data_IF_852007099177
#
_entry.id   IF_852007099177
#
_cell.length_a   1.000
_cell.length_b   1.000
_cell.length_c   1.000
_cell.angle_alpha   90.00
_cell.angle_beta   90.00
_cell.angle_gamma   90.00
#
_symmetry.space_group_name_H-M   'P 1'
#
loop_
_entity.id
_entity.type
_entity.pdbx_description
1 polymer ?
#
# COMPACT_ATOMS: atom_id res chain seq x y z
N UNK A 1 14.20 -8.06 -13.15
CA UNK A 1 13.55 -7.04 -13.70
C UNK A 1 13.97 -5.70 -12.70
N UNK A 2 14.07 -3.68 -13.13
CA UNK A 2 13.88 -3.01 -12.24
C UNK A 2 12.33 -2.23 -12.89
N UNK A 3 11.56 -2.14 -11.32
CA UNK A 3 10.34 -1.75 -11.52
C UNK A 3 10.46 -0.77 -12.23
N UNK A 4 9.31 -0.94 -13.12
CA UNK A 4 9.10 0.35 -13.97
C UNK A 4 7.49 0.81 -13.93
N UNK A 5 6.92 2.06 -14.09
CA UNK A 5 6.20 2.46 -13.68
C UNK A 5 5.27 1.90 -14.97
N UNK A 6 4.16 1.04 -15.04
CA UNK A 6 3.33 0.92 -15.92
C UNK A 6 2.52 2.28 -17.26
N UNK A 7 3.01 2.45 -18.26
CA UNK A 7 2.69 3.55 -19.33
C UNK A 7 1.68 2.61 -20.29
N UNK A 8 0.72 3.85 -20.03
CA UNK A 8 -0.62 2.37 -21.23
C UNK A 8 -0.66 3.55 -22.26
N UNK A 9 -0.55 3.04 -23.44
CA UNK A 9 -0.47 3.80 -24.87
C UNK A 9 -2.05 4.80 -24.77
N UNK A 10 -1.69 5.96 -24.85
CA UNK A 10 -2.89 6.78 -25.24
C UNK A 10 -3.24 7.42 -24.00
N UNK A 11 -2.84 7.22 -23.20
CA UNK A 11 -2.89 8.02 -21.62
C UNK A 11 -2.10 8.52 -21.12
N UNK A 12 -1.82 10.14 -21.62
CA UNK A 12 -0.67 10.66 -20.69
C UNK A 12 -1.20 10.95 -19.35
N UNK A 13 0.17 10.73 -18.45
CA UNK A 13 0.18 10.65 -16.91
C UNK A 13 -0.74 9.93 -16.28
N UNK A 14 -0.46 8.57 -16.87
CA UNK A 14 -1.51 7.39 -16.28
C UNK A 14 -0.14 7.05 -15.35
N UNK A 15 -0.39 8.18 -14.22
CA UNK A 15 0.10 7.61 -12.62
C UNK A 15 -0.23 7.26 -11.69
N UNK A 16 0.27 7.12 -10.27
CA UNK A 16 -0.51 6.32 -9.43
C UNK A 16 -1.99 6.38 -9.00
N UNK A 17 -2.29 8.01 -9.08
CA UNK A 17 -3.64 8.03 -9.20
C UNK A 17 -4.49 7.49 -9.78
N UNK A 18 -3.88 7.70 -10.86
CA UNK A 18 -5.18 6.70 -12.21
C UNK A 18 -4.98 5.19 -11.84
N UNK A 19 -3.80 4.66 -11.71
CA UNK A 19 -3.87 3.10 -11.88
C UNK A 19 -4.33 2.59 -10.20
N UNK A 20 -4.69 3.31 -8.94
CA UNK A 20 -5.23 2.88 -8.13
C UNK A 20 -6.85 2.75 -8.41
N UNK A 21 -7.27 4.08 -9.01
CA UNK A 21 -8.68 4.21 -9.34
C UNK A 21 -9.01 3.04 -10.01
N UNK A 22 -8.22 3.01 -11.68
CA UNK A 22 -8.60 1.74 -12.38
C UNK A 22 -8.57 0.72 -11.52
N UNK A 23 -7.42 0.11 -11.03
CA UNK A 23 -7.45 -1.25 -10.31
C UNK A 23 -8.35 -1.07 -9.67
N UNK A 24 -9.47 -0.44 -8.62
CA UNK A 24 -10.46 -0.80 -7.70
C UNK A 24 -11.48 -1.19 -8.68
N UNK A 25 -11.77 -0.78 -9.91
CA UNK A 25 -12.52 -2.02 -10.90
C UNK A 25 -13.50 -2.85 -11.02
N UNK A 26 -13.90 -3.86 -10.80
CA UNK A 26 -14.04 -5.12 -11.33
C UNK A 26 -14.28 -5.16 -12.61
N UNK A 27 -13.51 -6.05 -12.92
CA UNK A 27 -13.85 -7.12 -14.76
C UNK A 27 -15.50 -7.09 -15.15
N UNK A 28 -15.26 -5.79 -15.91
CA UNK A 28 -16.94 -5.29 -16.84
C UNK A 28 -16.84 -3.81 -16.36
N UNK A 29 -16.63 -3.44 -14.79
CA UNK A 29 -17.19 -2.38 -14.35
C UNK A 29 -16.90 -1.24 -15.17
N UNK A 30 -17.65 -0.16 -15.40
CA UNK A 30 -17.35 0.95 -15.95
C UNK A 30 -16.98 1.98 -14.22
N UNK A 31 -16.15 3.04 -14.90
CA UNK A 31 -15.79 3.54 -13.96
C UNK A 31 -15.15 4.79 -14.35
N UNK A 32 -14.77 6.47 -13.75
CA UNK A 32 -14.27 7.13 -14.16
C UNK A 32 -13.29 7.48 -13.74
N UNK A 33 -11.83 8.06 -14.38
CA UNK A 33 -10.45 7.91 -13.89
C UNK A 33 -9.89 9.08 -14.45
N UNK A 34 -9.14 9.65 -13.22
CA UNK A 34 -8.17 11.09 -13.27
C UNK A 34 -6.57 10.30 -13.75
N UNK A 35 -5.92 11.55 -14.98
CA UNK A 35 -4.89 11.38 -15.04
C UNK A 35 -4.06 12.04 -13.13
N UNK A 36 -2.93 11.73 -13.82
CA UNK A 36 -2.22 12.18 -12.19
C UNK A 36 -2.22 13.89 -11.94
N UNK A 37 -2.36 14.41 -13.06
CA UNK A 37 -2.61 15.91 -12.61
C UNK A 37 -3.70 16.95 -12.69
N UNK A 38 -4.96 15.81 -12.82
CA UNK A 38 -6.40 16.27 -12.60
C UNK A 38 -6.72 16.99 -13.60
N UNK A 39 -6.36 17.10 -14.84
CA UNK A 39 -6.66 17.52 -16.20
C UNK A 39 -7.71 17.01 -17.18
N UNK A 40 -7.07 15.39 -17.18
CA UNK A 40 -7.92 14.46 -18.22
C UNK A 40 -8.92 13.57 -17.38
N UNK A 41 -10.16 13.54 -17.53
CA UNK A 41 -11.16 12.38 -16.92
C UNK A 41 -11.07 11.72 -18.19
N UNK A 42 -10.91 10.17 -17.70
CA UNK A 42 -11.02 8.98 -18.57
C UNK A 42 -12.15 8.22 -17.88
N UNK A 43 -13.07 7.95 -19.29
CA UNK A 43 -14.18 6.33 -18.78
C UNK A 43 -13.14 4.81 -18.94
N UNK A 44 -13.07 4.24 -18.08
CA UNK A 44 -12.57 2.79 -18.02
C UNK A 44 -13.53 2.12 -17.55
N UNK A 45 -13.29 0.81 -18.44
CA UNK A 45 -13.44 -0.40 -18.25
C UNK A 45 -12.76 -1.45 -18.59
N UNK A 46 -12.59 -2.81 -17.34
CA UNK A 46 -11.81 -3.55 -17.31
C UNK A 46 -12.49 -4.54 -18.52
N UNK A 47 -11.86 -4.95 -19.80
CA UNK A 47 -11.79 -5.92 -20.35
C UNK A 47 -11.86 -7.52 -20.16
N UNK A 48 -10.42 -7.60 -19.62
CA UNK A 48 -9.79 -8.48 -19.32
C UNK A 48 -8.96 -8.36 -18.33
N UNK A 49 -8.32 -9.60 -17.15
CA UNK A 49 -7.49 -9.62 -16.09
C UNK A 49 -6.28 -10.59 -16.84
N UNK A 50 -5.19 -10.29 -16.79
CA UNK A 50 -4.20 -11.32 -17.21
C UNK A 50 -2.92 -10.94 -16.93
N UNK A 51 -2.58 -12.23 -15.43
CA UNK A 51 -3.01 -13.67 -14.99
C UNK A 51 -4.42 -13.03 -14.40
N UNK A 52 -5.19 -14.20 -14.47
CA UNK A 52 -6.88 -13.83 -13.50
C UNK A 52 -6.18 -14.02 -12.03
N UNK A 53 -7.32 -12.68 -11.43
CA UNK A 53 -7.19 -12.46 -9.71
C UNK A 53 -7.25 -13.82 -8.63
N UNK A 54 -7.28 -15.31 -9.21
CA UNK A 54 -7.43 -16.27 -8.78
C UNK A 54 -5.90 -16.93 -8.55
N UNK A 55 -5.62 -16.68 -9.88
CA UNK A 55 -3.91 -16.79 -10.38
C UNK A 55 -2.62 -15.99 -9.89
N UNK A 56 -3.01 -14.59 -9.49
CA UNK A 56 -2.70 -13.83 -8.94
C UNK A 56 -2.28 -13.93 -7.52
N UNK A 57 -3.58 -14.39 -6.78
CA UNK A 57 -3.53 -14.58 -5.61
C UNK A 57 -2.81 -16.00 -4.90
N UNK A 58 -2.70 -17.26 -6.13
CA UNK A 58 -2.07 -18.33 -6.37
C UNK A 58 -0.64 -17.77 -6.42
N UNK A 59 -0.41 -17.29 -7.06
CA UNK A 59 1.46 -16.96 -7.22
C UNK A 59 1.68 -15.70 -6.30
N UNK A 60 1.02 -15.47 -5.35
CA UNK A 60 1.18 -14.71 -4.55
C UNK A 60 1.71 -15.59 -3.42
N UNK A 61 0.75 -16.31 -3.07
CA UNK A 61 1.07 -17.07 -2.03
C UNK A 61 2.44 -18.32 -2.20
N UNK A 62 2.40 -18.43 -3.46
CA UNK A 62 3.66 -19.71 -3.76
C UNK A 62 4.90 -18.52 -3.68
N UNK A 63 4.87 -17.26 -3.76
CA UNK A 63 6.02 -16.44 -3.89
C UNK A 63 7.09 -16.69 -2.59
N UNK A 64 6.14 -17.71 -1.09
CA UNK A 64 6.57 -17.16 0.00
C UNK A 64 7.32 -16.17 0.86
N UNK A 65 8.22 -16.09 2.00
CA UNK A 65 8.64 -14.52 2.27
C UNK A 65 9.76 -14.09 1.20
N UNK A 66 9.17 -13.08 0.72
CA UNK A 66 10.59 -12.13 -0.29
C UNK A 66 10.58 -10.73 0.85
N UNK A 67 11.98 -10.35 0.59
CA UNK A 67 12.39 -9.20 0.92
C UNK A 67 11.80 -8.17 1.36
N UNK A 68 11.17 -7.61 0.25
CA UNK A 68 9.97 -6.51 0.48
C UNK A 68 8.22 -6.86 1.41
N UNK A 69 8.04 -8.34 0.91
CA UNK A 69 7.32 -8.98 2.67
C UNK A 69 8.00 -8.45 3.83
N UNK A 70 9.35 -8.79 3.74
CA UNK A 70 9.65 -8.63 5.33
C UNK A 70 10.17 -7.23 5.80
N UNK A 71 10.05 -6.18 4.48
CA UNK A 71 9.90 -5.09 5.08
C UNK A 71 8.46 -4.34 5.29
N UNK A 72 7.49 -4.72 4.35
CA UNK A 72 5.86 -4.67 4.70
C UNK A 72 5.84 -5.07 6.52
N UNK A 73 5.93 -6.41 6.40
CA UNK A 73 5.74 -6.69 7.63
C UNK A 73 6.61 -6.37 8.97
N UNK A 74 7.48 -5.92 8.74
CA UNK A 74 8.82 -4.99 9.86
C UNK A 74 7.99 -3.47 10.11
N UNK A 75 7.24 -2.77 9.13
CA UNK A 75 6.52 -1.42 9.27
C UNK A 75 5.58 -1.59 10.13
N UNK A 76 4.45 -2.90 9.61
CA UNK A 76 3.41 -3.22 9.78
C UNK A 76 3.60 -3.66 11.58
N UNK A 77 4.55 -4.32 11.84
CA UNK A 77 5.05 -4.98 13.64
C UNK A 77 5.11 -3.38 13.90
N UNK A 78 6.19 -2.81 13.30
CA UNK A 78 6.02 -1.56 14.39
C UNK A 78 4.82 -0.79 14.66
N UNK A 79 4.59 -0.51 13.41
CA UNK A 79 2.88 0.23 13.76
C UNK A 79 1.70 -0.31 15.02
N UNK A 80 1.92 -1.81 14.82
CA UNK A 80 1.10 -2.47 15.29
C UNK A 80 1.72 -2.08 17.12
N UNK A 81 2.69 -2.28 17.11
CA UNK A 81 3.21 -2.13 18.42
C UNK A 81 2.69 -0.82 19.08
N UNK A 82 3.13 0.15 18.33
CA UNK A 82 3.10 1.48 18.75
C UNK A 82 1.27 1.69 19.17
N UNK A 83 0.64 1.18 17.90
CA UNK A 83 -0.91 1.34 18.45
C UNK A 83 -1.36 0.14 19.73
N UNK A 84 -1.00 -0.74 20.03
CA UNK A 84 -1.16 -1.54 20.85
C UNK A 84 -0.59 -0.55 22.42
N UNK A 85 0.62 -0.27 22.16
CA UNK A 85 1.10 0.76 23.40
C UNK A 85 0.51 2.07 24.07
N UNK A 86 -0.31 2.51 23.08
CA UNK A 86 -0.99 3.53 23.09
C UNK A 86 -2.20 3.41 23.24
N UNK A 87 -2.72 2.47 23.36
CA UNK A 87 -4.49 1.69 23.37
C UNK A 87 -4.14 1.43 25.23
N UNK A 88 -3.09 0.38 25.85
CA UNK A 88 -2.78 0.25 27.12
C UNK A 88 -2.49 1.49 27.54
N UNK A 89 -1.97 2.45 27.36
CA UNK A 89 -1.79 3.79 28.04
C UNK A 89 -2.67 4.54 28.05
N UNK A 90 -4.07 4.54 27.58
CA UNK A 90 -5.28 5.14 27.37
C UNK A 90 -6.23 4.45 28.23
N UNK A 91 -6.21 2.87 28.30
CA UNK A 91 -7.02 1.84 28.62
C UNK A 91 -7.20 2.15 30.43
N UNK A 92 -5.45 2.09 30.78
CA UNK A 92 -5.09 2.21 32.22
C UNK A 92 -4.89 3.85 32.93
N UNK A 93 -4.93 5.00 31.86
CA UNK A 93 -4.56 6.18 32.59
C UNK A 93 -3.39 6.26 32.74
N UNK A 94 -1.99 5.86 31.94
CA UNK A 94 -0.41 5.77 32.86
C UNK A 94 -0.74 6.98 32.38
N UNK A 95 0.32 7.65 34.03
CA UNK A 95 0.98 8.81 33.90
C UNK A 95 2.04 8.44 34.04
N UNK A 96 3.46 9.05 33.50
CA UNK A 96 4.31 8.84 33.49
C UNK A 96 5.06 9.58 34.80
N UNK A 97 5.66 9.32 35.97
CA UNK A 97 6.07 9.75 36.98
C UNK A 97 7.45 10.65 36.68
N UNK A 98 8.00 9.75 35.83
CA UNK A 98 9.05 10.71 34.93
C UNK A 98 9.68 10.24 33.49
N UNK A 99 9.67 10.38 32.51
CA UNK A 99 9.81 10.77 30.69
C UNK A 99 10.47 8.90 31.05
N UNK A 100 10.32 8.44 30.24
CA UNK A 100 11.11 7.00 29.61
C UNK A 100 12.25 7.67 29.04
N UNK A 101 13.49 7.03 29.52
CA UNK A 101 14.83 7.54 28.83
C UNK A 101 14.82 6.54 27.46
N UNK A 102 14.19 7.70 26.51
CA UNK A 102 14.70 7.10 25.07
C UNK A 102 16.67 6.72 25.07
N UNK A 103 16.97 5.65 25.17
CA UNK A 103 18.06 5.36 24.99
C UNK A 103 19.21 5.96 23.53
N UNK A 104 19.48 6.75 23.41
CA UNK A 104 20.00 7.67 21.98
C UNK A 104 20.71 7.41 21.23
N UNK A 105 21.16 6.04 21.41
CA UNK A 105 21.91 4.99 20.59
C UNK A 105 21.27 4.21 19.71
N UNK A 106 19.84 3.98 19.85
CA UNK A 106 18.81 3.74 18.81
C UNK A 106 18.22 4.79 18.13
N UNK A 107 18.23 6.09 18.52
CA UNK A 107 17.81 6.80 17.39
C UNK A 107 18.93 7.17 16.39
N UNK A 108 20.01 6.81 15.98
CA UNK A 108 21.24 7.37 15.26
C UNK A 108 21.51 6.00 14.39
N UNK A 109 20.77 4.95 14.02
CA UNK A 109 20.75 3.71 12.97
C UNK A 109 19.41 3.52 12.15
#
# INVERSE_FOLDING_TARGET
ARPFLSSIPGVPAAGRKFMRQLFRLEKGQIGVVENDADTIVYVARIVEETPSIADRRQMFASTGVTAPLVDIGRTENLTALSDWYQRLSDQYSVEWKRQPHVDSRRAAN
#
